data_IF_584771372361
#
_entry.id   IF_584771372361
#
_cell.length_a   1.000
_cell.length_b   1.000
_cell.length_c   1.000
_cell.angle_alpha   90.00
_cell.angle_beta   90.00
_cell.angle_gamma   90.00
#
_symmetry.space_group_name_H-M   'P 1'
#
loop_
_entity.id
_entity.type
_entity.pdbx_description
1 polymer ?
#
# COMPACT_ATOMS: atom_id res chain seq x y z
N UNK A 1 -10.28 -14.63 -6.50
CA UNK A 1 -8.73 -14.49 -6.60
C UNK A 1 -7.84 -13.44 -5.77
N UNK A 2 -7.18 -13.88 -5.04
CA UNK A 2 -6.23 -12.50 -4.20
C UNK A 2 -5.25 -12.34 -5.00
N UNK A 3 -4.85 -10.99 -5.57
CA UNK A 3 -3.25 -10.55 -5.93
C UNK A 3 -2.66 -9.84 -4.55
N UNK A 4 -1.95 -10.28 -3.86
CA UNK A 4 -1.05 -9.64 -3.62
C UNK A 4 0.15 -9.29 -3.81
N UNK A 5 0.23 -7.89 -3.97
CA UNK A 5 1.54 -6.65 -4.47
C UNK A 5 2.40 -6.05 -3.24
N UNK A 6 3.37 -6.84 -2.48
CA UNK A 6 4.21 -6.26 -2.05
C UNK A 6 5.06 -5.35 -2.20
N UNK A 7 6.05 -4.33 -1.40
CA UNK A 7 7.05 -3.99 -1.62
C UNK A 7 7.42 -2.77 -0.75
N UNK A 8 8.77 -2.24 -1.15
CA UNK A 8 9.19 -0.64 -0.25
C UNK A 8 8.60 0.48 -1.03
N UNK A 9 8.28 1.55 -0.31
CA UNK A 9 7.78 2.88 -0.78
C UNK A 9 8.50 3.20 -2.26
N UNK A 10 7.59 4.06 -2.92
CA UNK A 10 7.89 4.05 -4.41
C UNK A 10 8.49 3.33 -5.54
N UNK A 11 8.26 2.09 -5.32
CA UNK A 11 8.15 0.69 -6.12
C UNK A 11 7.03 0.78 -7.31
N UNK A 12 6.35 1.71 -7.44
CA UNK A 12 5.31 1.70 -8.60
C UNK A 12 4.11 0.78 -8.07
N UNK A 13 3.99 0.21 -6.58
CA UNK A 13 2.63 -0.82 -6.37
C UNK A 13 1.47 -0.35 -7.15
N UNK A 14 0.76 1.30 -6.30
CA UNK A 14 -0.28 1.22 -6.15
C UNK A 14 -0.67 1.71 -7.71
N UNK A 15 0.19 2.40 -8.46
CA UNK A 15 0.09 2.31 -10.39
C UNK A 15 -0.13 1.09 -10.80
N UNK A 16 0.48 0.50 -10.41
CA UNK A 16 0.26 -1.12 -10.97
C UNK A 16 -0.83 -1.79 -10.83
N UNK A 17 -1.06 -1.90 -9.20
CA UNK A 17 -2.44 -2.39 -8.80
C UNK A 17 -3.60 -1.68 -9.66
N UNK A 18 -3.51 -0.61 -9.95
CA UNK A 18 -4.93 0.10 -10.53
C UNK A 18 -4.85 -0.06 -12.03
N UNK A 19 -3.54 -0.35 -12.52
CA UNK A 19 -3.90 -0.94 -14.11
C UNK A 19 -4.04 -2.05 -14.01
N UNK A 20 -3.67 -3.06 -13.40
CA UNK A 20 -4.56 -4.86 -13.04
C UNK A 20 -5.57 -4.58 -12.72
N UNK A 21 -6.45 -3.97 -11.63
CA UNK A 21 -7.17 -3.51 -11.68
C UNK A 21 -8.24 -3.77 -12.77
N UNK A 22 -7.93 -2.41 -13.14
CA UNK A 22 -9.01 -2.05 -14.75
C UNK A 22 -8.90 -3.22 -15.55
N UNK A 23 -7.62 -3.73 -16.08
CA UNK A 23 -7.25 -4.55 -17.02
C UNK A 23 -7.94 -5.85 -17.09
N UNK A 24 -8.17 -6.49 -15.43
CA UNK A 24 -8.63 -7.50 -15.51
C UNK A 24 -10.10 -7.38 -14.96
N UNK A 25 -10.75 -6.53 -14.68
CA UNK A 25 -11.79 -5.51 -14.55
C UNK A 25 -12.01 -6.58 -12.82
N UNK A 26 -11.32 -6.32 -12.22
CA UNK A 26 -11.72 -6.87 -10.77
C UNK A 26 -11.33 -5.77 -9.26
N UNK A 27 -11.55 -5.77 -8.09
CA UNK A 27 -11.29 -4.56 -7.31
C UNK A 27 -9.53 -4.16 -7.04
N UNK A 28 -9.96 -3.14 -5.98
CA UNK A 28 -8.43 -2.50 -5.80
C UNK A 28 -8.18 -1.69 -4.82
N UNK A 29 -7.46 -2.64 -3.82
CA UNK A 29 -7.71 -2.44 -2.37
C UNK A 29 -6.13 -1.32 -1.95
N UNK A 30 -5.97 -0.14 -1.84
CA UNK A 30 -4.40 0.81 -1.99
C UNK A 30 -4.74 0.63 -0.07
N UNK A 31 -3.87 -0.51 0.99
CA UNK A 31 -4.19 -0.96 1.91
C UNK A 31 -3.30 1.00 2.77
N UNK A 32 -2.43 1.03 2.31
CA UNK A 32 -1.47 2.06 2.62
C UNK A 32 -2.47 3.51 2.75
N UNK A 33 -3.35 3.66 2.06
CA UNK A 33 -4.91 4.73 2.00
C UNK A 33 -5.25 4.39 3.63
N UNK A 34 -5.85 3.67 3.74
CA UNK A 34 -6.50 2.99 5.38
C UNK A 34 -5.82 3.56 6.24
N UNK A 35 -4.41 3.55 6.26
CA UNK A 35 -3.24 3.91 7.35
C UNK A 35 -3.26 5.51 7.46
N UNK A 36 -3.44 5.99 6.03
CA UNK A 36 -3.68 7.52 5.77
C UNK A 36 -4.81 8.34 6.58
N UNK A 37 -6.04 7.75 6.43
CA UNK A 37 -7.42 7.66 6.63
C UNK A 37 -7.26 8.07 8.38
N UNK A 38 -6.75 7.08 8.93
CA UNK A 38 -7.07 7.29 10.55
C UNK A 38 -5.52 8.34 10.86
N UNK A 39 -4.94 8.03 10.09
CA UNK A 39 -3.60 9.27 10.33
C UNK A 39 -4.18 10.91 10.19
N UNK A 40 -4.92 11.03 9.10
CA UNK A 40 -5.46 12.20 8.87
C UNK A 40 -6.81 12.43 10.06
N UNK A 41 -7.50 11.56 10.34
CA UNK A 41 -8.63 11.91 11.26
C UNK A 41 -7.93 12.48 12.83
N UNK A 42 -6.41 11.91 12.87
CA UNK A 42 -5.60 12.22 14.20
C UNK A 42 -5.35 13.78 14.20
N UNK A 43 -4.87 13.90 13.04
CA UNK A 43 -4.40 15.32 12.41
C UNK A 43 -5.30 16.47 12.20
N UNK A 44 -6.61 16.05 11.86
CA UNK A 44 -7.75 16.80 11.50
C UNK A 44 -8.20 17.19 13.12
N UNK A 45 -8.54 16.28 13.94
CA UNK A 45 -8.89 16.47 15.58
C UNK A 45 -7.48 16.87 16.33
N UNK A 46 -6.56 16.74 15.94
CA UNK A 46 -5.35 17.77 16.81
C UNK A 46 -5.50 16.16 17.98
N UNK A 47 -5.92 14.71 17.60
CA UNK A 47 -5.14 14.22 18.82
C UNK A 47 -4.25 13.11 18.36
N UNK A 48 -3.47 13.11 19.79
CA UNK A 48 -2.65 11.81 19.46
C UNK A 48 -3.51 10.49 19.77
N UNK A 49 -2.94 9.15 19.79
CA UNK A 49 -3.42 7.66 19.38
C UNK A 49 -4.04 7.42 20.37
N UNK A 50 -5.56 6.79 20.43
CA UNK A 50 -5.95 6.18 21.71
C UNK A 50 -6.73 5.37 21.10
N UNK A 51 -6.62 3.87 21.73
CA UNK A 51 -7.72 2.93 20.84
C UNK A 51 -9.21 3.08 20.78
N UNK A 52 -9.92 3.81 21.12
CA UNK A 52 -10.66 4.23 21.35
C UNK A 52 -11.35 4.73 19.95
N UNK A 53 -10.70 5.62 19.55
CA UNK A 53 -10.71 6.33 17.84
C UNK A 53 -10.90 5.03 17.18
N UNK A 54 -10.43 4.31 16.94
CA UNK A 54 -10.20 2.72 16.15
C UNK A 54 -12.22 2.41 15.93
N UNK A 55 -12.67 2.32 16.98
CA UNK A 55 -14.18 2.21 16.89
C UNK A 55 -14.97 3.48 16.33
N UNK A 56 -14.29 4.19 16.43
CA UNK A 56 -14.49 5.91 15.48
C UNK A 56 -14.29 5.90 14.67
N UNK A 57 -14.00 5.16 13.75
CA UNK A 57 -13.46 5.55 12.48
C UNK A 57 -14.42 5.10 11.90
N UNK A 58 -14.76 6.00 10.69
CA UNK A 58 -15.94 5.67 10.00
C UNK A 58 -15.18 5.88 8.24
N UNK A 59 -14.53 4.85 7.93
CA UNK A 59 -13.96 5.23 6.42
C UNK A 59 -14.95 4.06 5.63
N UNK A 60 -14.65 5.02 4.38
CA UNK A 60 -15.16 4.20 2.43
C UNK A 60 -14.35 4.22 1.82
N UNK A 61 -14.60 2.81 1.05
CA UNK A 61 -13.44 3.06 -0.10
C UNK A 61 -14.48 3.07 -1.81
N UNK A 62 -14.18 3.56 -2.45
CA UNK A 62 -15.39 3.61 -3.40
C UNK A 62 -14.52 3.66 -4.57
N UNK A 63 -14.17 2.82 -5.48
CA UNK A 63 -13.68 3.47 -6.75
C UNK A 63 -12.52 4.15 -6.55
N UNK A 64 -11.51 3.30 -5.74
CA UNK A 64 -10.16 4.28 -5.41
C UNK A 64 -10.25 5.60 -4.48
N UNK A 65 -11.73 6.23 -4.76
CA UNK A 65 -11.85 7.57 -4.04
C UNK A 65 -12.59 6.44 -2.24
N UNK A 66 -11.59 7.45 -1.52
CA UNK A 66 -11.56 7.65 0.00
C UNK A 66 -12.18 8.67 0.79
N UNK A 67 -12.99 8.11 1.68
CA UNK A 67 -14.19 8.92 2.29
C UNK A 67 -13.91 8.64 3.73
N UNK A 68 -13.70 10.14 4.54
CA UNK A 68 -13.75 9.79 6.18
C UNK A 68 -14.75 11.03 6.78
N UNK A 69 -15.38 10.11 7.66
CA UNK A 69 -17.23 11.19 8.03
C UNK A 69 -17.26 11.12 6.96
N UNK A 70 -17.92 10.02 5.75
CA UNK A 70 -18.87 10.63 4.29
C UNK A 70 -17.69 11.98 3.97
N UNK A 71 -16.64 12.56 4.03
CA UNK A 71 -16.06 13.21 3.09
C UNK A 71 -15.34 13.27 2.50
N UNK A 72 -14.99 13.16 1.23
CA UNK A 72 -13.90 13.09 0.13
C UNK A 72 -12.71 13.57 0.09
N UNK A 73 -12.00 12.56 0.67
CA UNK A 73 -10.33 12.92 1.25
C UNK A 73 -9.32 12.69 0.34
N UNK A 74 -9.81 12.08 -1.00
CA UNK A 74 -8.98 11.17 -1.55
C UNK A 74 -7.52 11.99 -2.04
N UNK A 75 -7.46 13.30 -2.47
CA UNK A 75 -6.40 13.88 -2.59
C UNK A 75 -6.02 14.20 -1.07
N UNK A 76 -6.38 14.67 -0.24
CA UNK A 76 -5.87 14.83 0.94
C UNK A 76 -4.91 14.11 1.46
N UNK A 77 -5.38 12.70 1.62
CA UNK A 77 -4.80 11.73 1.97
C UNK A 77 -3.07 11.53 1.59
N UNK A 78 -2.87 12.20 0.68
CA UNK A 78 -1.90 12.13 0.05
C UNK A 78 -0.37 13.32 0.63
N UNK A 79 -0.96 14.14 1.47
CA UNK A 79 -0.13 15.32 1.90
C UNK A 79 1.28 14.40 2.27
N UNK A 80 2.33 15.14 2.46
CA UNK A 80 3.12 13.90 3.33
C UNK A 80 3.37 13.97 4.69
N UNK A 81 2.57 15.30 5.22
CA UNK A 81 2.52 15.22 6.53
C UNK A 81 1.47 13.81 7.20
N UNK A 82 -0.08 13.95 6.67
CA UNK A 82 0.08 12.34 6.61
C UNK A 82 0.32 11.34 6.35
N UNK A 83 1.09 11.08 5.50
CA UNK A 83 1.67 9.82 4.70
C UNK A 83 3.12 9.72 6.13
N UNK A 84 3.67 10.81 6.87
CA UNK A 84 4.50 10.73 7.92
C UNK A 84 3.66 10.39 9.11
N UNK A 85 2.36 10.53 9.90
CA UNK A 85 1.61 10.45 10.54
C UNK A 85 1.21 8.87 10.42
N UNK A 86 0.77 8.29 8.92
CA UNK A 86 0.60 7.25 8.69
C UNK A 86 1.71 6.22 8.77
N UNK A 87 2.98 6.47 8.74
CA UNK A 87 3.94 5.67 8.87
C UNK A 87 4.07 5.58 10.49
N UNK A 88 3.71 6.25 11.49
CA UNK A 88 4.04 6.39 12.83
C UNK A 88 3.02 5.43 13.45
N UNK A 89 2.10 5.92 12.93
CA UNK A 89 0.75 4.81 13.61
C UNK A 89 0.38 3.52 13.00
N UNK A 90 1.10 2.97 11.78
CA UNK A 90 1.56 2.21 11.20
C UNK A 90 2.36 0.77 12.27
N UNK A 91 3.07 1.13 12.99
CA UNK A 91 3.75 0.74 13.84
C UNK A 91 3.19 -0.08 15.08
N UNK A 92 1.93 0.72 15.48
CA UNK A 92 1.30 0.26 16.99
C UNK A 92 0.63 -0.74 16.26
N UNK A 93 0.64 -2.26 17.34
CA UNK A 93 -0.12 -2.70 17.15
C UNK A 93 -1.59 -3.22 16.88
N UNK A 94 -2.45 -2.65 17.55
CA UNK A 94 -3.88 -2.73 17.61
C UNK A 94 -4.28 -1.77 16.59
N UNK A 95 -3.61 -0.80 15.81
CA UNK A 95 -3.60 -0.07 14.43
C UNK A 95 -3.83 -1.01 13.48
N UNK A 96 -3.02 -2.59 13.62
CA UNK A 96 -2.40 -3.22 12.38
C UNK A 96 -3.63 -4.28 12.62
N UNK A 97 -3.82 -4.62 13.39
CA UNK A 97 -4.53 -5.70 14.16
C UNK A 97 -6.21 -5.49 13.58
N UNK A 98 -6.63 -4.30 13.74
CA UNK A 98 -7.77 -3.87 13.03
C UNK A 98 -7.44 -3.25 11.55
N UNK A 99 -6.51 -2.53 10.87
CA UNK A 99 -6.38 -2.67 9.73
C UNK A 99 -6.65 -3.73 8.89
N UNK A 100 -5.57 -4.77 9.31
CA UNK A 100 -6.01 -6.05 8.64
C UNK A 100 -7.26 -6.82 8.23
N UNK A 101 -8.07 -6.35 9.58
CA UNK A 101 -9.32 -7.31 9.71
C UNK A 101 -10.52 -6.21 8.95
N UNK A 102 -9.89 -4.98 8.31
CA UNK A 102 -11.20 -4.43 8.18
C UNK A 102 -10.73 -4.17 6.18
N UNK A 103 -9.01 -4.61 5.87
CA UNK A 103 -9.15 -4.92 4.78
C UNK A 103 -9.53 -6.44 4.11
N UNK A 104 -9.19 -7.65 5.34
CA UNK A 104 -10.06 -9.19 5.27
C UNK A 104 -11.93 -8.81 4.76
N UNK A 105 -12.39 -7.98 5.53
CA UNK A 105 -13.94 -7.55 5.26
C UNK A 105 -14.13 -6.82 3.97
N UNK A 106 -12.92 -5.73 3.84
CA UNK A 106 -13.60 -5.25 2.69
C UNK A 106 -13.29 -6.27 0.84
N UNK A 107 -12.07 -6.96 1.05
CA UNK A 107 -12.11 -7.51 0.08
C UNK A 107 -12.74 -8.96 -0.22
N UNK A 108 -13.85 -9.46 1.21
CA UNK A 108 -14.40 -10.28 1.03
C UNK A 108 -14.57 -11.20 0.12
N UNK A 109 -15.34 -12.00 -0.85
CA UNK A 109 -14.97 -13.56 -1.70
C UNK A 109 -14.88 -12.14 -3.12
N UNK A 110 -14.53 -11.29 -3.29
CA UNK A 110 -14.49 -10.60 -4.92
C UNK A 110 -13.29 -11.56 -5.22
N UNK A 111 -12.79 -10.77 -6.71
CA UNK A 111 -11.79 -11.13 -7.13
C UNK A 111 -11.23 -9.93 -6.53
N UNK A 112 -9.89 -9.23 -6.60
CA UNK A 112 -8.99 -8.31 -5.85
C UNK A 112 -7.75 -8.73 -5.86
N UNK A 113 -7.29 -7.63 -6.55
CA UNK A 113 -6.06 -6.91 -6.22
C UNK A 113 -5.48 -5.95 -5.20
N UNK A 114 -4.59 -6.34 -3.82
CA UNK A 114 -4.22 -5.64 -2.81
C UNK A 114 -2.83 -5.24 -2.94
N UNK A 115 -2.28 -4.05 -2.99
CA UNK A 115 -0.75 -3.12 -2.46
C UNK A 115 -0.94 -2.97 -1.08
N UNK A 116 0.48 -3.26 -0.92
CA UNK A 116 0.90 -2.99 0.56
C UNK A 116 2.35 -3.41 0.87
N UNK A 117 2.51 -3.66 1.88
CA UNK A 117 3.89 -4.36 2.87
C UNK A 117 4.22 -5.70 3.36
N UNK A 118 2.85 -5.74 3.48
CA UNK A 118 2.65 -7.26 4.29
C UNK A 118 1.46 -8.00 4.17
N UNK A 119 1.17 -7.67 2.71
CA UNK A 119 -0.32 -8.22 2.06
C UNK A 119 -0.36 -9.89 2.04
N UNK A 120 1.14 -10.21 1.14
CA UNK A 120 1.13 -11.67 1.17
C UNK A 120 1.68 -12.78 2.50
N UNK A 121 2.30 -11.89 3.26
CA UNK A 121 2.60 -12.36 4.72
C UNK A 121 1.83 -12.51 5.49
N UNK A 122 0.78 -11.51 5.86
CA UNK A 122 0.09 -11.42 7.21
C UNK A 122 -1.41 -11.31 6.54
N UNK A 123 -1.90 -10.24 6.10
CA UNK A 123 -3.32 -9.95 5.62
C UNK A 123 -3.70 -11.19 4.85
N UNK A 124 -3.18 -11.77 3.71
CA UNK A 124 -3.68 -13.02 2.84
C UNK A 124 -2.62 -13.80 2.50
N UNK A 125 -1.91 -14.73 3.66
CA UNK A 125 -1.26 -15.54 3.20
C UNK A 125 -1.12 -16.62 2.18
N UNK A 126 -2.74 -16.87 2.18
CA UNK A 126 -2.82 -18.26 1.30
C UNK A 126 -3.28 -16.65 -0.35
N UNK A 127 -3.01 -15.79 -0.68
CA UNK A 127 -3.44 -15.36 -1.80
C UNK A 127 -2.81 -15.95 -2.65
N UNK A 128 -3.27 -15.90 -3.70
CA UNK A 128 -3.49 -16.41 -4.98
C UNK A 128 -2.73 -16.43 -5.75
N UNK A 129 -1.93 -15.19 -5.80
CA UNK A 129 -0.74 -14.27 -6.73
C UNK A 129 -0.38 -13.56 -5.66
N UNK A 130 1.46 -13.97 -4.84
CA UNK A 130 1.96 -12.76 -4.32
C UNK A 130 3.14 -12.16 -5.26
N UNK A 131 3.16 -10.79 -5.40
CA UNK A 131 4.29 -10.37 -5.92
C UNK A 131 5.14 -9.52 -4.99
N UNK A 132 6.35 -8.95 -5.50
CA UNK A 132 7.03 -8.27 -4.35
C UNK A 132 7.96 -7.45 -5.48
N UNK A 133 7.32 -6.16 -5.29
CA UNK A 133 7.95 -4.92 -6.19
C UNK A 133 9.09 -4.32 -5.78
N UNK A 134 10.19 -4.14 -6.10
CA UNK A 134 11.15 -3.91 -5.83
C UNK A 134 12.08 -2.77 -6.37
N UNK A 135 12.67 -1.90 -6.48
CA UNK A 135 14.09 -0.95 -6.90
C UNK A 135 14.45 -0.36 -6.49
N UNK A 136 16.34 0.25 -6.79
CA UNK A 136 16.98 0.51 -6.21
C UNK A 136 16.60 1.63 -5.32
N UNK A 137 16.86 2.36 -4.23
CA UNK A 137 16.20 3.13 -3.24
C UNK A 137 16.12 4.75 -4.58
N UNK A 138 17.31 4.80 -5.16
CA UNK A 138 17.90 5.94 -5.81
C UNK A 138 17.15 5.96 -7.10
N UNK A 139 16.22 5.18 -8.00
CA UNK A 139 14.95 5.02 -8.24
C UNK A 139 14.05 5.44 -8.30
N UNK A 140 13.60 4.85 -7.09
CA UNK A 140 12.13 5.36 -6.50
C UNK A 140 12.17 6.35 -6.02
N UNK A 141 13.34 6.79 -5.12
CA UNK A 141 13.40 8.42 -4.91
C UNK A 141 13.39 9.44 -6.54
N UNK A 142 13.83 9.10 -7.36
CA UNK A 142 13.63 10.01 -8.65
C UNK A 142 12.19 10.09 -8.98
N UNK A 143 11.38 8.70 -9.21
CA UNK A 143 9.91 8.68 -9.44
C UNK A 143 9.19 9.55 -8.39
N UNK A 144 9.63 9.39 -6.88
CA UNK A 144 8.91 10.64 -6.09
C UNK A 144 9.17 12.19 -6.23
N UNK A 145 10.36 12.82 -6.75
CA UNK A 145 10.83 13.77 -6.86
C UNK A 145 10.31 14.32 -8.01
N UNK A 146 9.66 13.20 -9.26
CA UNK A 146 8.74 13.86 -10.33
C UNK A 146 7.47 14.10 -9.47
N UNK A 147 7.22 13.20 -9.17
CA UNK A 147 5.56 13.46 -8.38
C UNK A 147 5.51 14.76 -7.61
N UNK A 148 6.25 14.61 -6.73
CA UNK A 148 6.37 15.75 -5.87
C UNK A 148 7.71 16.80 -5.96
N UNK A 149 7.93 17.63 -7.23
CA UNK A 149 8.77 18.60 -6.59
C UNK A 149 9.02 20.04 -5.91
N UNK A 150 8.58 19.95 -5.01
CA UNK A 150 8.53 20.80 -3.99
C UNK A 150 9.12 20.45 -2.44
N UNK A 151 9.49 19.53 -3.09
CA UNK A 151 10.94 18.64 -2.21
C UNK A 151 11.74 18.65 -2.57
N UNK A 152 13.32 18.32 -2.58
CA UNK A 152 14.58 18.03 -2.78
C UNK A 152 14.77 16.57 -2.67
N UNK A 153 15.66 16.38 -3.99
CA UNK A 153 15.93 14.73 -4.33
C UNK A 153 16.40 14.24 -2.63
N UNK A 154 17.32 14.70 -2.42
CA UNK A 154 18.25 14.69 -0.90
C UNK A 154 17.34 14.32 -0.10
N UNK A 155 16.15 15.04 0.41
CA UNK A 155 15.42 14.67 1.43
C UNK A 155 14.75 13.90 0.93
N UNK A 156 13.85 13.46 -0.09
CA UNK A 156 13.24 12.57 -0.88
C UNK A 156 13.89 11.42 -0.13
N UNK A 157 15.34 11.09 -0.80
CA UNK A 157 16.24 10.14 -0.50
C UNK A 157 16.50 9.54 1.11
N UNK A 158 16.57 10.31 1.75
CA UNK A 158 16.06 10.44 3.00
C UNK A 158 15.15 9.62 3.99
N UNK A 159 14.19 10.43 3.48
CA UNK A 159 12.95 10.11 3.64
C UNK A 159 12.51 9.05 3.66
N UNK A 160 12.94 8.52 2.35
CA UNK A 160 12.72 7.21 1.64
C UNK A 160 13.23 6.02 2.66
N UNK A 161 14.47 6.42 3.13
CA UNK A 161 15.87 4.92 3.82
C UNK A 161 15.37 5.00 4.54
N UNK A 162 15.10 5.84 5.31
CA UNK A 162 14.30 5.60 7.26
C UNK A 162 12.99 5.11 7.37
N UNK A 163 12.52 5.34 5.80
CA UNK A 163 10.73 4.94 5.88
C UNK A 163 11.00 3.24 5.79
N UNK A 164 12.32 2.82 4.88
CA UNK A 164 12.39 1.49 4.32
C UNK A 164 12.93 0.69 5.72
N UNK A 165 14.24 1.44 6.29
CA UNK A 165 14.53 0.44 7.39
C UNK A 165 13.48 0.52 7.98
N UNK A 166 12.18 1.39 9.02
CA UNK A 166 10.97 0.72 9.55
C UNK A 166 10.19 0.07 9.04
N UNK A 167 9.90 0.07 7.92
CA UNK A 167 8.89 -0.99 7.63
C UNK A 167 9.82 -2.21 7.67
N UNK A 168 10.74 -2.28 7.68
CA UNK A 168 11.30 -3.75 7.46
C UNK A 168 12.18 -4.03 8.92
N UNK A 169 12.10 -3.85 10.23
CA UNK A 169 12.91 -3.41 11.06
C UNK A 169 11.24 -3.24 12.46
N UNK A 170 10.19 -2.81 11.65
CA UNK A 170 9.57 -3.26 12.92
C UNK A 170 8.84 -4.56 13.37
N UNK A 171 8.56 -4.42 14.44
CA UNK A 171 8.23 -5.93 15.10
C UNK A 171 6.57 -6.39 14.59
N UNK A 172 5.64 -5.80 14.85
CA UNK A 172 4.64 -6.04 13.70
C UNK A 172 4.72 -6.30 12.56
N UNK A 173 4.21 -7.03 11.86
CA UNK A 173 4.37 -7.76 10.57
C UNK A 173 5.35 -6.66 9.72
N UNK A 174 6.78 -6.85 9.59
CA UNK A 174 7.97 -6.16 8.60
C UNK A 174 7.68 -6.59 7.67
N UNK A 175 8.58 -5.48 6.48
CA UNK A 175 8.12 -5.71 5.46
C UNK A 175 9.16 -6.94 4.49
N UNK A 176 8.24 -7.61 4.24
CA UNK A 176 9.22 -8.77 3.73
C UNK A 176 8.30 -9.86 2.82
N UNK A 177 9.71 -10.36 2.34
CA UNK A 177 8.94 -11.19 0.42
C UNK A 177 8.48 -12.27 1.28
N UNK A 178 7.44 -12.80 1.17
CA UNK A 178 6.53 -13.76 1.35
C UNK A 178 7.61 -15.29 0.37
N UNK A 179 7.72 -16.55 1.17
CA UNK A 179 8.33 -17.33 0.46
C UNK A 179 7.97 -18.03 -0.74
N UNK A 180 6.46 -17.80 -1.44
CA UNK A 180 5.87 -17.85 -2.39
C UNK A 180 6.06 -16.44 -3.38
N UNK A 181 6.25 -15.45 -3.16
CA UNK A 181 6.26 -14.83 -3.58
C UNK A 181 7.27 -14.30 -4.73
N UNK A 182 6.68 -13.83 -6.06
CA UNK A 182 7.43 -13.42 -7.38
C UNK A 182 7.92 -12.42 -7.07
N UNK A 183 9.44 -12.39 -7.40
CA UNK A 183 10.15 -10.74 -7.33
C UNK A 183 10.30 -9.96 -8.86
N UNK A 184 10.15 -9.09 -8.52
CA UNK A 184 10.02 -8.27 -9.81
C UNK A 184 10.82 -6.90 -9.41
N UNK A 185 12.35 -6.54 -9.85
CA UNK A 185 13.28 -5.70 -9.88
C UNK A 185 12.75 -4.81 -10.93
N UNK A 186 11.97 -3.54 -10.88
CA UNK A 186 11.68 -2.65 -11.57
C UNK A 186 12.48 -1.42 -12.03
N UNK A 187 13.83 -1.51 -11.92
CA UNK A 187 14.67 -0.57 -11.85
C UNK A 187 14.83 0.45 -13.33
N UNK A 188 14.14 -0.72 -13.88
CA UNK A 188 14.75 -0.65 -15.41
C UNK A 188 13.70 -0.90 -16.36
N UNK A 189 12.61 -0.71 -15.75
CA UNK A 189 11.37 -1.05 -16.46
C UNK A 189 10.51 0.29 -16.23
N UNK A 190 9.56 0.18 -17.49
CA UNK A 190 8.23 1.24 -17.50
C UNK A 190 7.53 0.28 -17.02
N UNK A 191 6.09 1.01 -16.39
CA UNK A 191 5.06 0.68 -15.81
C UNK A 191 4.50 -0.09 -17.31
N UNK A 192 4.24 -0.07 -17.88
CA UNK A 192 3.58 -1.35 -18.65
C UNK A 192 4.54 -2.65 -19.11
N UNK A 193 5.67 -2.44 -18.80
CA UNK A 193 6.41 -3.88 -18.83
C UNK A 193 6.06 -4.71 -17.69
N UNK A 194 6.59 -3.75 -16.46
CA UNK A 194 5.96 -4.51 -15.34
C UNK A 194 4.31 -5.16 -15.65
N UNK A 195 3.46 -4.40 -16.10
CA UNK A 195 1.90 -4.87 -15.63
C UNK A 195 1.53 -6.01 -16.75
N UNK A 196 2.17 -6.05 -17.85
CA UNK A 196 1.91 -7.20 -19.10
C UNK A 196 3.18 -8.30 -17.97
N UNK A 197 4.08 -8.26 -17.55
CA UNK A 197 4.24 -9.44 -16.74
C UNK A 197 3.23 -10.07 -15.64
N UNK A 198 3.27 -9.08 -14.83
CA UNK A 198 2.09 -9.61 -13.98
C UNK A 198 1.10 -9.94 -14.75
N UNK A 199 0.55 -9.33 -15.73
CA UNK A 199 -0.92 -10.14 -16.08
C UNK A 199 -0.88 -11.50 -16.44
N UNK A 200 0.59 -11.93 -17.25
CA UNK A 200 0.98 -13.07 -17.57
C UNK A 200 1.14 -14.06 -16.65
N UNK A 201 0.91 -13.88 -15.21
CA UNK A 201 1.50 -14.53 -14.00
C UNK A 201 0.14 -14.98 -13.98
N UNK A 202 -0.84 -13.50 -13.63
CA UNK A 202 -2.56 -14.18 -13.53
C UNK A 202 -3.28 -15.02 -14.57
N UNK A 203 -2.79 -15.07 -15.58
CA UNK A 203 -3.44 -15.92 -16.76
C UNK A 203 -3.03 -17.50 -16.92
N UNK A 204 -1.69 -17.55 -16.64
CA UNK A 204 -1.03 -18.81 -16.28
C UNK A 204 -1.80 -19.56 -15.00
N UNK A 205 -1.38 -18.63 -14.30
CA UNK A 205 -2.36 -19.03 -12.94
C UNK A 205 -3.82 -19.92 -12.76
N UNK A 206 -4.82 -19.05 -14.06
CA UNK A 206 -5.92 -19.32 -13.98
C UNK A 206 -6.10 -20.29 -15.24
N UNK A 207 -4.57 -21.16 -15.93
CA UNK A 207 -5.11 -22.06 -17.10
C UNK A 207 -4.06 -23.07 -16.60
N UNK A 208 -4.03 -23.18 -15.34
CA UNK A 208 -2.93 -24.71 -15.16
C UNK A 208 -4.10 -25.05 -13.95
#
# INVERSE_FOLDING_TARGET
MIIAIDGPSGSGKSSIAKIISKKLNIQHLDTGAMYRLLALKLLNENLEYDKSILSELNIKIQDNNFFLDDIDVTTKIRDNEVSKKASSVSKIKEVREYMVDLQRKISGEQDIVLDGRDIGTVVFPNADIKIFLTATIEERAKRRAIEDNSVSYEKILYDMKKRDEQDSTRENSPLKIADDAIVIDTTNMDIDAVTNKIIELVENKKNG
#
